data_IF_837958640715
#
_entry.id   IF_837958640715
#
_cell.length_a   1.000
_cell.length_b   1.000
_cell.length_c   1.000
_cell.angle_alpha   90.00
_cell.angle_beta   90.00
_cell.angle_gamma   90.00
#
_symmetry.space_group_name_H-M   'P 1'
#
loop_
_entity.id
_entity.type
_entity.pdbx_description
1 polymer ?
#
# COMPACT_ATOMS: atom_id res chain seq x y z
N UNK A 1 5.76 32.50 21.90
CA UNK A 1 4.52 31.36 21.67
C UNK A 1 4.97 30.71 20.21
N UNK A 2 4.59 31.77 19.68
CA UNK A 2 4.70 30.67 18.05
C UNK A 2 5.84 29.97 17.65
N UNK A 3 6.95 30.20 18.04
CA UNK A 3 8.04 29.39 18.15
C UNK A 3 7.76 28.25 18.67
N UNK A 4 6.95 27.74 19.64
CA UNK A 4 6.85 26.56 20.51
C UNK A 4 5.62 26.12 19.50
N UNK A 5 4.61 26.58 19.24
CA UNK A 5 3.90 26.09 17.87
C UNK A 5 4.12 25.39 17.16
N UNK A 6 4.97 26.24 16.21
CA UNK A 6 6.06 25.66 14.76
C UNK A 6 7.11 24.51 15.40
N UNK A 7 7.30 24.65 16.02
CA UNK A 7 8.54 22.89 16.72
C UNK A 7 7.12 22.07 17.10
N UNK A 8 6.13 21.87 17.51
CA UNK A 8 5.24 20.98 17.64
C UNK A 8 4.40 20.65 16.18
N UNK A 9 4.42 21.56 15.17
CA UNK A 9 4.10 21.24 14.34
C UNK A 9 4.83 20.69 13.17
N UNK A 10 5.89 20.91 13.43
CA UNK A 10 7.35 20.34 12.69
C UNK A 10 7.46 18.75 13.01
N UNK A 11 7.49 18.62 14.66
CA UNK A 11 8.03 17.31 15.24
C UNK A 11 6.71 16.29 14.90
N UNK A 12 5.56 16.98 14.95
CA UNK A 12 3.79 16.29 14.22
C UNK A 12 3.99 15.48 12.55
N UNK A 13 5.01 16.73 11.84
CA UNK A 13 4.92 16.20 10.50
C UNK A 13 5.65 15.01 10.28
N UNK A 14 7.07 15.44 10.80
CA UNK A 14 8.15 14.48 10.78
C UNK A 14 8.02 12.68 11.56
N UNK A 15 6.82 12.76 12.43
CA UNK A 15 6.16 11.49 12.69
C UNK A 15 4.87 11.20 12.18
N UNK A 16 4.39 12.11 11.24
CA UNK A 16 3.43 11.44 10.03
C UNK A 16 4.48 10.75 9.29
N UNK A 17 5.41 11.41 8.26
CA UNK A 17 6.12 11.32 7.56
C UNK A 17 6.90 9.80 7.61
N UNK A 18 7.44 10.33 9.17
CA UNK A 18 8.07 8.48 9.60
C UNK A 18 7.18 7.32 9.80
N UNK A 19 5.65 7.65 10.51
CA UNK A 19 4.81 6.32 10.32
C UNK A 19 4.59 6.30 8.89
N UNK A 20 4.60 6.78 7.98
CA UNK A 20 3.75 7.14 6.31
C UNK A 20 4.89 5.76 6.16
N UNK A 21 6.20 6.14 5.90
CA UNK A 21 7.41 5.93 5.29
C UNK A 21 7.05 4.03 5.86
N UNK A 22 7.22 4.01 7.36
CA UNK A 22 6.91 2.37 8.04
C UNK A 22 5.81 2.00 7.12
N UNK A 23 5.07 2.37 7.56
CA UNK A 23 3.21 1.88 6.34
C UNK A 23 3.63 1.67 4.67
N UNK A 24 4.83 2.27 4.39
CA UNK A 24 5.00 1.54 3.11
C UNK A 24 6.08 0.62 3.01
N UNK A 25 7.04 0.47 4.16
CA UNK A 25 7.38 -0.81 4.63
C UNK A 25 7.16 -1.80 4.44
N UNK A 26 6.36 -1.92 5.19
CA UNK A 26 5.09 -2.78 5.90
C UNK A 26 4.08 -3.15 4.79
N UNK A 27 3.90 -2.68 4.08
CA UNK A 27 2.88 -3.01 2.40
C UNK A 27 4.02 -3.99 1.82
N UNK A 28 5.11 -2.59 1.43
CA UNK A 28 6.19 -3.91 0.66
C UNK A 28 6.27 -5.34 1.45
N UNK A 29 6.81 -5.54 2.31
CA UNK A 29 6.66 -7.03 3.11
C UNK A 29 5.71 -7.71 2.87
N UNK A 30 4.27 -7.42 3.16
CA UNK A 30 3.49 -7.93 2.76
C UNK A 30 2.63 -8.25 1.59
N UNK A 31 2.92 -8.04 0.60
CA UNK A 31 2.92 -8.40 -0.79
C UNK A 31 4.37 -9.07 -1.22
N UNK A 32 5.47 -8.99 -0.77
CA UNK A 32 6.58 -9.70 -0.98
C UNK A 32 6.29 -11.12 -0.28
N UNK A 33 5.83 -11.22 0.51
CA UNK A 33 5.38 -12.65 1.30
C UNK A 33 3.97 -13.68 0.61
N UNK A 34 3.08 -12.77 0.11
CA UNK A 34 1.95 -13.51 -0.38
C UNK A 34 2.65 -13.89 -1.95
N UNK A 35 3.45 -13.84 -2.15
CA UNK A 35 3.68 -14.21 -3.68
C UNK A 35 4.58 -15.71 -3.68
N UNK A 36 5.42 -15.90 -2.87
CA UNK A 36 5.73 -17.56 -2.50
C UNK A 36 4.75 -18.55 -2.43
N UNK A 37 3.17 -17.97 -1.67
CA UNK A 37 2.51 -18.94 -1.70
C UNK A 37 1.74 -19.00 -3.33
N UNK A 38 1.72 -17.91 -4.07
CA UNK A 38 0.65 -18.05 -5.45
C UNK A 38 1.73 -18.78 -6.74
N UNK A 39 3.06 -18.88 -6.35
CA UNK A 39 3.94 -19.46 -7.18
C UNK A 39 3.80 -20.74 -7.76
N UNK A 40 2.97 -21.54 -6.48
CA UNK A 40 2.55 -23.09 -7.02
C UNK A 40 1.57 -22.76 -7.76
N UNK A 41 0.29 -22.29 -7.26
CA UNK A 41 -1.11 -21.77 -8.37
C UNK A 41 -0.53 -21.49 -10.07
N UNK A 42 0.45 -20.58 -9.87
CA UNK A 42 0.75 -20.46 -11.27
C UNK A 42 1.34 -21.33 -12.06
N UNK A 43 2.52 -22.02 -11.52
CA UNK A 43 2.49 -23.38 -12.17
C UNK A 43 1.96 -24.18 -12.25
N UNK A 44 0.48 -24.50 -12.06
CA UNK A 44 -0.91 -25.10 -12.00
C UNK A 44 -1.37 -24.45 -13.53
N UNK A 45 -1.65 -23.21 -13.12
CA UNK A 45 -2.03 -22.60 -14.49
C UNK A 45 -0.80 -22.97 -16.07
N UNK A 46 -0.12 -22.69 -15.82
CA UNK A 46 1.14 -22.92 -16.93
C UNK A 46 0.85 -24.03 -17.61
N UNK A 47 1.06 -25.19 -16.42
CA UNK A 47 0.86 -26.74 -16.92
C UNK A 47 -0.60 -26.83 -17.72
N UNK A 48 -1.73 -25.88 -17.75
CA UNK A 48 -3.04 -25.83 -18.37
C UNK A 48 -2.72 -25.21 -19.31
N UNK A 49 -1.49 -24.43 -19.82
CA UNK A 49 -1.84 -24.00 -21.11
C UNK A 49 -1.99 -21.87 -21.00
N UNK A 50 -2.20 -21.49 -19.63
CA UNK A 50 -2.34 -20.18 -19.53
C UNK A 50 -1.32 -18.89 -19.51
N UNK A 51 -1.50 -18.21 -20.29
CA UNK A 51 -0.55 -17.33 -20.86
C UNK A 51 0.13 -16.57 -19.60
N UNK A 52 1.05 -16.34 -19.35
CA UNK A 52 1.73 -15.69 -18.04
C UNK A 52 1.57 -14.18 -18.17
N UNK A 53 0.80 -13.21 -19.96
CA UNK A 53 0.14 -11.67 -19.85
C UNK A 53 -1.06 -12.04 -18.77
N UNK A 54 -1.72 -13.14 -18.59
CA UNK A 54 -3.35 -13.18 -18.17
C UNK A 54 -2.98 -13.13 -16.68
N UNK A 55 -1.62 -13.76 -15.75
CA UNK A 55 -1.63 -13.85 -14.92
C UNK A 55 -0.80 -12.36 -14.11
N UNK A 56 -0.22 -11.74 -15.33
CA UNK A 56 0.22 -10.44 -14.95
C UNK A 56 -0.99 -9.86 -14.89
N UNK A 57 -1.85 -9.83 -15.66
CA UNK A 57 -3.14 -8.87 -15.66
C UNK A 57 -4.03 -8.73 -14.27
N UNK A 58 -4.07 -10.51 -14.05
CA UNK A 58 -4.84 -10.59 -12.67
C UNK A 58 -4.49 -9.84 -11.35
N UNK A 59 -2.88 -10.21 -11.22
CA UNK A 59 -2.50 -9.75 -10.29
C UNK A 59 -2.32 -8.23 -10.17
N UNK A 60 -2.05 -7.19 -11.15
CA UNK A 60 -2.17 -6.06 -11.22
C UNK A 60 -3.73 -5.18 -11.12
N UNK A 61 -4.82 -6.36 -11.82
CA UNK A 61 -6.47 -6.15 -11.20
C UNK A 61 -6.27 -6.00 -9.60
N UNK A 62 -6.14 -7.11 -9.03
CA UNK A 62 -6.22 -7.38 -7.60
C UNK A 62 -5.55 -5.89 -6.95
N UNK A 63 -4.06 -5.47 -7.01
CA UNK A 63 -3.65 -4.49 -6.61
C UNK A 63 -3.91 -3.27 -6.60
N UNK A 64 -4.80 -2.90 -8.03
CA UNK A 64 -4.99 -1.84 -8.11
C UNK A 64 -6.54 -1.96 -7.14
N UNK A 65 -7.14 -2.81 -7.40
CA UNK A 65 -9.00 -3.09 -6.71
C UNK A 65 -8.40 -3.28 -4.84
N UNK A 66 -7.91 -3.79 -4.46
CA UNK A 66 -7.03 -3.73 -2.95
C UNK A 66 -6.65 -2.38 -2.68
N UNK A 67 -5.67 -1.60 -3.06
CA UNK A 67 -5.37 -0.49 -3.23
C UNK A 67 -6.57 0.60 -3.39
N UNK A 68 -7.68 0.59 -4.04
CA UNK A 68 -8.24 1.55 -4.15
C UNK A 68 -9.57 1.44 -2.95
N UNK A 69 -9.50 0.27 -2.55
CA UNK A 69 -10.57 -0.06 -1.33
C UNK A 69 -9.93 0.75 -0.20
N UNK A 70 -8.45 0.51 -0.08
CA UNK A 70 -7.60 0.72 0.98
C UNK A 70 -7.58 2.59 1.09
N UNK A 71 -7.17 2.74 0.37
CA UNK A 71 -7.47 4.02 0.01
C UNK A 71 -8.30 4.94 -0.16
N UNK A 72 -9.79 4.33 -0.20
CA UNK A 72 -11.05 4.89 -0.21
C UNK A 72 -11.35 4.82 1.35
N UNK A 73 -11.26 3.79 1.93
CA UNK A 73 -11.27 3.37 3.19
C UNK A 73 -10.68 4.36 4.38
N UNK A 74 -9.12 4.39 3.74
CA UNK A 74 -8.61 5.68 4.60
C UNK A 74 -8.63 7.05 4.41
N UNK A 75 -8.85 7.38 2.87
CA UNK A 75 -9.77 8.86 2.43
C UNK A 75 -10.67 9.11 3.56
N UNK A 76 -12.13 8.02 3.93
CA UNK A 76 -13.04 8.07 4.41
C UNK A 76 -12.82 8.41 5.59
N UNK A 77 -12.06 7.51 7.00
CA UNK A 77 -11.62 7.99 7.97
C UNK A 77 -11.26 9.46 7.98
N UNK A 78 -10.15 9.80 7.06
CA UNK A 78 -9.32 10.96 7.48
C UNK A 78 -10.23 11.98 7.15
N UNK A 79 -11.77 11.69 6.41
CA UNK A 79 -12.31 13.17 6.19
C UNK A 79 -13.53 13.20 7.21
N UNK A 80 -13.65 12.35 7.80
CA UNK A 80 -14.25 11.83 8.63
C UNK A 80 -13.58 12.24 10.56
N UNK A 81 -12.49 12.41 10.44
CA UNK A 81 -11.71 13.00 11.47
C UNK A 81 -11.03 14.41 10.95
N UNK A 82 -10.98 14.60 9.79
CA UNK A 82 -11.15 16.30 9.66
C UNK A 82 -11.88 16.92 9.64
N UNK A 83 -13.12 16.19 9.77
CA UNK A 83 -14.35 17.05 9.89
C UNK A 83 -14.80 17.31 10.98
N UNK A 84 -14.29 16.01 12.23
CA UNK A 84 -14.61 16.35 13.66
C UNK A 84 -13.84 16.76 14.28
N UNK A 85 -12.39 17.14 14.00
CA UNK A 85 -11.92 18.23 14.74
C UNK A 85 -12.18 19.54 14.39
N UNK A 86 -12.27 19.54 13.44
CA UNK A 86 -13.11 21.26 12.57
C UNK A 86 -14.03 21.87 13.12
N UNK A 87 -15.54 20.49 13.49
CA UNK A 87 -16.80 21.04 14.09
C UNK A 87 -16.52 21.15 15.85
N UNK A 88 -15.78 20.08 16.42
CA UNK A 88 -15.39 20.00 17.97
C UNK A 88 -14.19 20.60 18.69
N UNK A 89 -13.36 20.95 17.80
CA UNK A 89 -11.76 21.23 18.39
C UNK A 89 -11.62 23.15 17.67
N UNK A 90 -11.50 22.76 16.38
CA UNK A 90 -11.41 24.40 15.93
C UNK A 90 -12.57 25.01 15.61
N UNK A 91 -13.94 24.52 15.97
CA UNK A 91 -15.60 25.70 15.87
C UNK A 91 -15.29 26.04 14.40
N UNK A 92 -14.90 25.19 13.26
CA UNK A 92 -14.84 26.31 11.74
C UNK A 92 -16.01 25.40 10.95
N UNK A 93 -16.88 26.25 10.34
CA UNK A 93 -17.51 25.69 9.27
C UNK A 93 -16.95 25.21 8.24
N UNK A 94 -16.36 23.52 8.12
CA UNK A 94 -16.14 22.92 7.36
C UNK A 94 -17.35 22.37 6.49
N UNK A 95 -16.61 22.92 5.54
CA UNK A 95 -17.63 21.67 4.20
C UNK A 95 -16.98 20.57 3.94
N UNK A 96 -17.39 19.72 3.61
CA UNK A 96 -17.63 18.07 3.22
C UNK A 96 -17.24 18.36 2.21
N UNK A 97 -16.37 17.49 1.96
CA UNK A 97 -16.02 17.46 -0.04
C UNK A 97 -16.08 16.09 -0.23
N UNK A 98 -16.64 15.41 -1.14
CA UNK A 98 -17.02 14.40 -1.34
C UNK A 98 -16.43 13.32 -2.54
N UNK A 99 -15.04 14.16 -2.81
CA UNK A 99 -14.20 14.25 -3.93
C UNK A 99 -12.86 13.85 -3.04
N UNK A 100 -12.69 13.25 -1.69
CA UNK A 100 -11.76 13.43 -0.88
C UNK A 100 -11.53 12.17 -1.11
N UNK A 101 -12.51 10.91 -0.52
CA UNK A 101 -12.24 9.76 -0.79
C UNK A 101 -12.08 8.75 -2.11
N UNK A 102 -12.34 9.66 -3.15
CA UNK A 102 -12.43 9.11 -4.45
C UNK A 102 -11.09 9.51 -4.66
N UNK A 103 -10.04 10.61 -4.66
CA UNK A 103 -8.59 11.23 -4.80
C UNK A 103 -8.25 10.00 -4.04
N UNK A 104 -8.15 9.65 -2.69
CA UNK A 104 -7.76 8.95 -1.89
C UNK A 104 -7.10 7.26 -2.40
N UNK A 105 -8.72 7.03 -3.08
CA UNK A 105 -8.95 5.31 -3.42
C UNK A 105 -7.88 5.54 -4.72
N UNK A 106 -8.04 6.41 -5.32
CA UNK A 106 -6.57 6.15 -6.84
C UNK A 106 -5.65 6.63 -6.27
N UNK A 107 -5.27 7.46 -5.28
CA UNK A 107 -3.38 7.31 -5.06
C UNK A 107 -3.43 6.59 -4.30
N UNK A 108 -4.43 5.54 -3.22
CA UNK A 108 -4.00 3.98 -2.97
C UNK A 108 -3.75 2.84 -3.72
N UNK A 109 -4.38 2.87 -5.16
CA UNK A 109 -4.32 1.99 -6.11
C UNK A 109 -3.19 2.34 -6.98
N UNK A 110 -2.51 3.19 -7.18
CA UNK A 110 -1.18 3.74 -7.80
C UNK A 110 -0.28 3.10 -6.98
N UNK A 111 -0.49 3.40 -5.52
CA UNK A 111 0.73 2.86 -4.29
C UNK A 111 0.73 1.94 -4.35
N UNK A 112 -0.79 0.97 -4.27
CA UNK A 112 -0.40 -0.58 -4.43
C UNK A 112 0.28 -1.31 -5.23
N UNK A 113 0.09 -0.76 -6.66
CA UNK A 113 0.09 -1.08 -7.97
C UNK A 113 1.88 -0.76 -7.98
N UNK A 114 2.40 0.42 -7.82
CA UNK A 114 3.65 1.02 -7.97
C UNK A 114 4.24 -0.06 -6.99
N UNK A 115 4.33 -0.03 -5.65
CA UNK A 115 4.96 -1.21 -4.46
C UNK A 115 4.73 -2.82 -5.21
N UNK A 116 4.06 -2.68 -5.71
CA UNK A 116 4.01 -4.43 -7.00
C UNK A 116 4.76 -4.43 -8.07
N UNK A 117 5.01 -3.10 -8.18
CA UNK A 117 5.91 -3.56 -9.58
C UNK A 117 7.47 -3.24 -8.84
N UNK A 118 7.66 -2.25 -7.66
CA UNK A 118 8.95 -2.18 -7.04
C UNK A 118 9.35 -3.37 -5.96
N UNK A 119 8.25 -4.24 -5.68
CA UNK A 119 8.57 -5.57 -5.65
C UNK A 119 8.85 -6.56 -6.28
N UNK A 120 8.65 -6.75 -7.52
CA UNK A 120 8.96 -7.01 -8.26
C UNK A 120 10.03 -7.33 -9.00
N UNK A 121 11.30 -5.71 -8.99
CA UNK A 121 12.62 -5.63 -9.06
C UNK A 121 13.16 -6.04 -7.54
N UNK A 122 12.48 -6.48 -6.88
CA UNK A 122 13.02 -6.37 -5.33
C UNK A 122 13.55 -7.82 -5.35
N UNK A 123 12.58 -8.85 -5.87
CA UNK A 123 12.23 -9.96 -5.76
C UNK A 123 13.53 -10.90 -6.46
N UNK A 124 13.91 -9.90 -8.01
CA UNK A 124 14.97 -10.22 -9.04
C UNK A 124 16.18 -10.37 -8.28
N UNK A 125 16.25 -9.89 -7.07
CA UNK A 125 17.50 -9.79 -6.62
C UNK A 125 17.21 -11.05 -5.01
N UNK A 126 16.77 -11.38 -4.86
CA UNK A 126 16.64 -12.65 -4.19
C UNK A 126 17.45 -13.85 -4.85
N UNK A 127 18.61 -14.57 -5.07
CA UNK A 127 18.99 -15.23 -5.88
C UNK A 127 18.15 -16.79 -5.40
N UNK A 128 18.00 -17.25 -6.60
CA UNK A 128 17.44 -18.82 -6.35
C UNK A 128 18.23 -19.38 -5.60
N UNK A 129 19.30 -19.56 -5.97
CA UNK A 129 20.36 -20.11 -5.05
C UNK A 129 19.92 -20.59 -3.18
N UNK A 130 19.41 -19.92 -2.68
CA UNK A 130 19.17 -19.83 -0.98
C UNK A 130 17.52 -20.54 -1.26
N UNK A 131 17.00 -20.70 -2.03
CA UNK A 131 15.98 -21.82 -2.17
C UNK A 131 15.85 -23.22 -2.06
N UNK A 132 16.76 -23.64 -3.42
CA UNK A 132 17.56 -24.49 -3.43
C UNK A 132 18.84 -24.83 -2.29
N UNK A 133 19.25 -24.63 -1.54
CA UNK A 133 19.88 -24.88 -0.38
C UNK A 133 19.21 -25.59 0.32
N UNK A 134 18.32 -24.65 1.05
CA UNK A 134 17.85 -24.99 1.84
C UNK A 134 16.41 -26.59 1.67
N UNK A 135 16.35 -26.82 0.34
CA UNK A 135 15.71 -27.85 -0.08
C UNK A 135 16.76 -29.26 -0.37
N UNK A 136 17.75 -29.11 -0.57
CA UNK A 136 18.44 -30.00 -0.15
C UNK A 136 19.52 -30.49 1.00
N UNK A 137 19.16 -29.49 2.23
CA UNK A 137 19.92 -29.93 3.15
C UNK A 137 18.80 -30.51 4.19
N UNK A 138 17.97 -30.76 3.52
CA UNK A 138 16.86 -31.73 4.27
C UNK A 138 16.75 -33.03 3.85
#
# INVERSE_FOLDING_TARGET
VQGVLDQVIQAVQFLFGFTLATGLVVLLAAVGSTREARAREFGLMRALGAPSSLLAQVQRAELLGVGALAGFLAGTVALVLAALLARFVFEFDWQLKPWVPVISAVFGALLAWSAGWWSLRGVLKRPVMQTLREAQAE
#
